data_IF_043194141257
#
_entry.id   IF_043194141257
#
_cell.length_a   1.000
_cell.length_b   1.000
_cell.length_c   1.000
_cell.angle_alpha   90.00
_cell.angle_beta   90.00
_cell.angle_gamma   90.00
#
_symmetry.space_group_name_H-M   'P 1'
#
loop_
_entity.id
_entity.type
_entity.pdbx_description
1 polymer ?
#
# COMPACT_ATOMS: atom_id res chain seq x y z
N UNK A 1 2.51 11.47 7.95
CA UNK A 1 1.87 10.72 8.11
C UNK A 1 0.74 11.50 9.25
N UNK A 2 -0.47 11.06 9.49
CA UNK A 2 -1.54 11.54 10.17
C UNK A 2 -1.56 11.14 11.69
N UNK A 3 -1.11 10.05 12.09
CA UNK A 3 -0.71 10.08 13.25
C UNK A 3 0.39 10.33 14.09
N UNK A 4 1.29 11.05 13.70
CA UNK A 4 2.46 12.07 13.68
C UNK A 4 1.40 13.27 14.16
N UNK A 5 0.56 13.64 13.81
CA UNK A 5 0.06 15.08 14.55
C UNK A 5 -0.48 14.22 15.59
N UNK A 6 -1.33 13.09 15.60
CA UNK A 6 -2.20 12.86 16.75
C UNK A 6 -1.15 12.32 18.20
N UNK A 7 -0.72 12.61 18.11
CA UNK A 7 0.13 12.14 19.71
C UNK A 7 0.45 10.87 20.09
N UNK A 8 0.24 9.96 18.79
CA UNK A 8 0.66 8.67 19.40
C UNK A 8 1.78 7.92 20.06
N UNK A 9 2.91 8.53 19.52
CA UNK A 9 3.46 8.41 20.50
C UNK A 9 3.74 8.92 21.71
N UNK A 10 3.03 9.86 22.38
CA UNK A 10 3.06 10.43 23.81
C UNK A 10 2.59 9.19 24.37
N UNK A 11 1.06 9.13 24.20
CA UNK A 11 0.43 7.98 24.55
C UNK A 11 0.51 6.67 24.70
N UNK A 12 1.34 6.31 23.56
CA UNK A 12 2.07 4.67 23.71
C UNK A 12 2.88 4.52 24.64
N UNK A 13 3.97 5.87 24.71
CA UNK A 13 4.87 5.67 25.87
C UNK A 13 4.70 5.93 27.16
N UNK A 14 3.36 6.41 27.66
CA UNK A 14 2.66 6.49 28.95
C UNK A 14 2.14 5.30 29.33
N UNK A 15 1.63 4.15 28.61
CA UNK A 15 1.14 3.09 28.32
C UNK A 15 2.09 1.58 28.75
N UNK A 16 2.96 2.29 27.57
CA UNK A 16 4.08 0.94 28.01
C UNK A 16 4.66 0.52 29.07
N UNK A 17 4.93 0.99 30.12
CA UNK A 17 5.20 0.96 31.54
C UNK A 17 3.93 0.37 32.46
N UNK A 18 2.80 0.32 31.90
CA UNK A 18 1.61 0.20 32.90
C UNK A 18 0.80 -0.93 31.96
N UNK A 19 0.59 -0.80 31.19
CA UNK A 19 -0.56 -1.78 30.35
C UNK A 19 0.56 -2.18 28.81
N UNK A 20 1.78 -2.69 28.54
CA UNK A 20 2.31 -2.84 26.89
C UNK A 20 1.28 -3.53 26.72
N UNK A 21 0.43 -4.34 26.30
CA UNK A 21 -0.18 -5.15 25.77
C UNK A 21 -0.89 -3.84 25.11
N UNK A 22 -2.27 -3.25 25.53
CA UNK A 22 -2.74 -1.98 25.32
C UNK A 22 -1.99 -1.03 24.23
N UNK A 23 -0.53 -0.77 24.70
CA UNK A 23 0.45 0.14 23.83
C UNK A 23 0.73 -0.29 22.83
N UNK A 24 0.95 -1.88 22.41
CA UNK A 24 0.81 -2.96 21.32
C UNK A 24 -0.28 -2.73 20.48
N UNK A 25 -1.25 -2.94 20.90
CA UNK A 25 -2.68 -2.77 20.31
C UNK A 25 -3.16 -1.40 19.77
N UNK A 26 -2.61 -0.15 20.47
CA UNK A 26 -2.75 0.97 19.87
C UNK A 26 -1.44 1.10 18.69
N UNK A 27 -0.36 0.56 18.82
CA UNK A 27 0.76 1.18 17.66
C UNK A 27 0.12 0.38 16.98
N UNK A 28 -0.43 -0.98 16.54
CA UNK A 28 -0.52 -1.94 15.43
C UNK A 28 -2.15 -1.02 14.89
N UNK A 29 -2.68 -1.18 15.83
CA UNK A 29 -4.43 -0.17 15.10
C UNK A 29 -4.19 0.49 14.45
N UNK A 30 -3.09 1.91 14.43
CA UNK A 30 -2.35 2.91 14.18
C UNK A 30 -1.90 3.07 12.50
N UNK A 31 -1.07 1.38 12.60
CA UNK A 31 -0.37 1.19 11.48
C UNK A 31 -1.52 0.69 10.57
N UNK A 32 -2.90 -0.10 11.00
CA UNK A 32 -3.65 -0.54 10.21
C UNK A 32 -4.52 0.50 9.79
N UNK A 33 -4.79 1.40 10.46
CA UNK A 33 -5.55 2.73 9.77
C UNK A 33 -4.59 3.71 8.91
N UNK A 34 -3.73 3.60 9.08
CA UNK A 34 -2.28 4.31 8.38
C UNK A 34 -2.48 3.48 6.82
N UNK A 35 -2.50 2.23 6.84
CA UNK A 35 -2.31 1.28 5.79
C UNK A 35 -3.80 1.36 5.12
N UNK A 36 -5.23 1.61 5.55
CA UNK A 36 -6.05 1.77 5.09
C UNK A 36 -6.06 2.93 4.00
N UNK A 37 -5.37 4.21 4.65
CA UNK A 37 -5.67 5.91 3.98
C UNK A 37 -4.86 5.02 2.75
N UNK A 38 -3.66 4.67 3.50
CA UNK A 38 -2.70 4.28 1.79
C UNK A 38 -3.51 3.62 0.59
N UNK A 39 -4.34 2.73 1.28
CA UNK A 39 -5.02 2.28 -0.05
C UNK A 39 -5.85 3.04 -0.62
N UNK A 40 -6.42 3.89 0.14
CA UNK A 40 -7.57 5.19 -0.45
C UNK A 40 -6.98 6.07 -0.91
N UNK A 41 -5.86 6.36 -1.00
CA UNK A 41 -4.74 7.25 -1.39
C UNK A 41 -4.61 6.69 -2.95
N UNK A 42 -3.86 5.17 -2.63
CA UNK A 42 -3.93 4.77 -3.85
C UNK A 42 -4.60 4.31 -5.22
N UNK A 43 -5.99 4.63 -4.92
CA UNK A 43 -7.16 4.70 -5.78
C UNK A 43 -8.18 2.98 -5.46
N UNK A 44 -9.25 3.30 -5.63
CA UNK A 44 -10.29 2.11 -5.12
C UNK A 44 -10.27 0.79 -6.14
N UNK A 45 -10.31 1.53 -7.68
CA UNK A 45 -9.96 0.73 -8.55
C UNK A 45 -8.81 0.00 -8.35
N UNK A 46 -7.67 0.06 -8.19
CA UNK A 46 -6.32 -1.05 -7.93
C UNK A 46 -7.25 -1.63 -6.61
N UNK A 47 -7.57 -1.34 -5.78
CA UNK A 47 -8.18 -1.56 -4.34
C UNK A 47 -9.02 -3.23 -4.63
N UNK A 48 -10.38 -2.47 -5.79
CA UNK A 48 -11.02 -3.90 -6.52
C UNK A 48 -10.49 -4.81 -6.92
N UNK A 49 -9.45 -4.27 -7.84
CA UNK A 49 -8.78 -5.42 -9.18
C UNK A 49 -8.10 -6.58 -8.18
N UNK A 50 -7.18 -5.60 -6.93
CA UNK A 50 -6.37 -6.67 -6.38
C UNK A 50 -7.45 -7.32 -5.46
N UNK A 51 -8.58 -7.04 -5.10
CA UNK A 51 -9.17 -8.04 -4.47
C UNK A 51 -10.11 -8.66 -5.19
N UNK A 52 -10.29 -8.86 -6.02
CA UNK A 52 -11.33 -9.93 -7.19
C UNK A 52 -10.14 -10.70 -7.44
N UNK A 53 -9.12 -10.45 -7.98
CA UNK A 53 -7.63 -11.23 -8.53
C UNK A 53 -7.32 -11.96 -7.45
N UNK A 54 -7.12 -11.73 -6.22
CA UNK A 54 -6.66 -12.92 -5.37
C UNK A 54 -7.82 -13.40 -4.28
N UNK A 55 -9.03 -13.04 -4.73
CA UNK A 55 -10.02 -13.76 -4.11
C UNK A 55 -10.80 -13.00 -2.21
N UNK A 56 -10.10 -11.91 -2.21
CA UNK A 56 -10.40 -11.10 -0.84
C UNK A 56 -12.20 -10.88 -1.19
N UNK A 57 -12.71 -10.16 -0.01
CA UNK A 57 -13.66 -9.54 0.02
C UNK A 57 -14.07 -8.69 -0.44
N UNK A 58 -15.08 -8.39 -1.74
CA UNK A 58 -15.91 -7.33 -2.52
C UNK A 58 -15.15 -6.05 -2.18
N UNK A 59 -14.82 -5.09 -3.05
CA UNK A 59 -14.88 -3.93 -2.81
C UNK A 59 -15.71 -3.16 -3.34
N UNK A 60 -16.88 -2.21 -3.64
CA UNK A 60 -17.77 -1.72 -4.16
C UNK A 60 -17.48 0.12 -3.74
N UNK A 61 -17.09 0.66 -2.86
CA UNK A 61 -16.85 1.67 -1.90
C UNK A 61 -15.67 1.90 -0.92
N UNK A 62 -15.22 3.15 -0.94
CA UNK A 62 -13.99 3.52 0.08
C UNK A 62 -14.40 3.34 1.56
N UNK A 63 -15.75 2.96 2.04
CA UNK A 63 -15.99 2.45 3.21
C UNK A 63 -15.93 1.05 3.74
N UNK A 64 -15.99 0.28 2.27
CA UNK A 64 -15.31 -1.42 2.35
C UNK A 64 -13.89 -1.11 3.03
N UNK A 65 -13.00 -0.55 2.55
CA UNK A 65 -11.48 -0.65 3.05
C UNK A 65 -11.48 0.39 4.45
N UNK A 66 -12.22 1.01 4.19
CA UNK A 66 -11.92 2.01 5.85
C UNK A 66 -12.89 1.70 6.78
N UNK A 67 -13.81 1.25 6.72
CA UNK A 67 -14.28 0.40 7.57
C UNK A 67 -14.72 -1.30 7.82
N UNK A 68 -15.14 -1.61 6.82
CA UNK A 68 -15.44 -3.46 6.73
C UNK A 68 -14.55 -4.01 6.70
N UNK A 69 -13.64 -4.00 6.38
CA UNK A 69 -12.14 -5.04 5.87
C UNK A 69 -11.13 -5.26 7.32
N UNK A 70 -11.39 -6.66 7.41
CA UNK A 70 -10.40 -6.97 8.90
C UNK A 70 -9.35 -6.53 8.85
N UNK A 71 -8.26 -6.39 9.76
CA UNK A 71 -7.33 -6.22 9.67
C UNK A 71 -6.21 -7.04 9.27
N UNK A 72 -6.35 -8.34 9.37
CA UNK A 72 -5.52 -9.70 8.53
C UNK A 72 -6.04 -9.58 6.93
N UNK A 73 -6.96 -9.05 6.42
CA UNK A 73 -7.42 -8.83 5.36
C UNK A 73 -6.85 -7.46 4.68
N UNK A 74 -6.99 -6.31 5.62
CA UNK A 74 -6.08 -4.72 4.75
C UNK A 74 -4.50 -5.51 4.70
N UNK A 75 -3.96 -6.09 5.86
CA UNK A 75 -2.39 -6.59 5.85
C UNK A 75 -2.38 -7.49 4.38
N UNK A 76 -3.47 -8.56 3.86
CA UNK A 76 -2.87 -8.66 2.64
C UNK A 76 -3.47 -8.24 0.99
N UNK A 77 -4.40 -7.36 1.46
CA UNK A 77 -4.65 -6.47 0.54
C UNK A 77 -3.56 -5.32 0.22
N UNK A 78 -2.77 -4.65 0.64
CA UNK A 78 -1.60 -3.94 1.26
C UNK A 78 -0.76 -4.61 0.40
N UNK A 79 -0.40 -5.52 0.77
CA UNK A 79 0.87 -6.84 -0.04
C UNK A 79 0.30 -7.13 -1.63
N UNK A 80 -0.94 -7.16 -1.64
CA UNK A 80 -1.54 -7.56 -3.21
C UNK A 80 -1.36 -6.14 -3.62
N UNK A 81 -1.58 -5.23 -3.05
CA UNK A 81 -1.41 -3.75 -3.97
C UNK A 81 0.14 -3.29 -3.84
N UNK A 82 1.18 -4.15 -3.36
CA UNK A 82 2.49 -3.81 -3.04
C UNK A 82 3.15 -2.49 -2.32
N UNK A 83 2.06 -2.27 -1.33
CA UNK A 83 1.93 -1.48 -0.52
C UNK A 83 3.13 -1.61 1.07
N UNK A 84 3.00 -3.10 0.78
CA UNK A 84 3.83 -4.29 1.34
C UNK A 84 4.87 -5.18 0.52
N UNK A 85 6.19 -5.34 1.10
CA UNK A 85 6.97 -6.30 0.29
C UNK A 85 6.29 -7.50 0.76
N UNK A 86 6.98 -8.71 0.74
CA UNK A 86 6.94 -9.52 0.97
C UNK A 86 7.04 -10.21 2.50
N UNK A 87 8.62 -9.78 2.49
CA UNK A 87 8.88 -9.65 4.11
C UNK A 87 8.01 -8.89 4.63
N UNK A 88 8.17 -7.16 4.79
CA UNK A 88 7.08 -6.48 5.25
C UNK A 88 6.17 -7.09 5.60
N UNK A 89 5.13 -7.58 4.62
CA UNK A 89 4.03 -8.32 5.21
C UNK A 89 3.90 -9.47 6.30
N UNK A 90 4.86 -9.97 5.69
CA UNK A 90 5.19 -11.71 7.29
C UNK A 90 5.52 -11.02 8.62
N UNK A 91 6.39 -9.64 8.49
CA UNK A 91 6.47 -8.71 9.69
C UNK A 91 4.79 -8.59 10.18
N UNK A 92 4.62 -8.16 9.21
CA UNK A 92 3.19 -6.79 9.77
C UNK A 92 2.40 -8.07 10.46
N UNK A 93 2.21 -9.56 9.34
CA UNK A 93 1.46 -10.53 9.97
C UNK A 93 1.60 -11.09 11.16
N UNK A 94 3.34 -11.27 11.54
CA UNK A 94 3.57 -11.50 12.69
C UNK A 94 2.78 -11.07 13.63
N UNK A 95 3.13 -9.22 13.54
CA UNK A 95 2.59 -8.32 14.58
C UNK A 95 1.25 -8.78 15.13
N UNK A 96 0.51 -8.80 14.04
CA UNK A 96 -1.08 -9.38 13.78
C UNK A 96 -1.38 -10.30 15.02
N UNK A 97 -0.58 -11.29 14.77
CA UNK A 97 -0.71 -12.47 15.57
C UNK A 97 -0.37 -12.55 17.10
N UNK A 98 0.69 -12.01 17.37
CA UNK A 98 1.21 -11.46 18.73
C UNK A 98 0.01 -10.62 19.18
N UNK A 99 -0.50 -9.41 18.18
CA UNK A 99 -1.45 -8.63 18.93
C UNK A 99 -2.85 -9.38 19.21
N UNK A 100 -3.41 -10.23 18.76
CA UNK A 100 -4.31 -11.11 18.84
C UNK A 100 -3.83 -12.24 19.89
N UNK A 101 -3.01 -12.95 20.49
CA UNK A 101 -2.63 -13.34 21.22
C UNK A 101 -2.66 -12.79 22.85
N UNK A 102 -2.37 -11.28 22.68
CA UNK A 102 -2.44 -10.42 23.52
C UNK A 102 -3.69 -9.71 23.85
N UNK A 103 -4.77 -10.25 23.09
CA UNK A 103 -6.36 -9.50 23.29
C UNK A 103 -7.11 -10.77 23.94
N UNK A 104 -6.24 -12.01 23.95
CA UNK A 104 -6.66 -13.35 24.98
C UNK A 104 -6.16 -13.29 26.05
N UNK A 105 -5.42 -12.60 27.10
CA UNK A 105 -4.72 -12.66 28.60
C UNK A 105 -5.40 -13.54 29.15
N UNK A 106 -7.03 -13.71 29.07
CA UNK A 106 -7.36 -14.65 29.94
C UNK A 106 -7.11 -15.65 29.89
N UNK A 107 -6.31 -16.46 28.87
CA UNK A 107 -5.89 -17.89 29.07
C UNK A 107 -4.80 -18.73 28.79
N UNK A 108 -3.72 -18.14 28.84
CA UNK A 108 -2.76 -18.66 29.12
C UNK A 108 -0.95 -17.88 28.69
N UNK A 109 -1.14 -17.22 27.67
CA UNK A 109 -0.30 -16.73 26.67
C UNK A 109 0.32 -14.86 27.62
N UNK A 110 1.91 -14.93 27.94
CA UNK A 110 2.28 -13.94 28.80
C UNK A 110 3.21 -13.21 27.68
N UNK A 111 3.05 -12.14 26.82
CA UNK A 111 4.29 -11.26 25.85
C UNK A 111 5.23 -11.24 26.37
N UNK A 112 6.30 -11.81 25.72
CA UNK A 112 7.86 -11.24 25.86
C UNK A 112 8.02 -10.11 25.53
N UNK A 113 9.26 -9.58 26.07
CA UNK A 113 9.99 -8.20 25.47
C UNK A 113 10.19 -8.27 24.04
N UNK A 114 10.15 -9.34 23.54
CA UNK A 114 10.82 -9.73 22.09
C UNK A 114 9.48 -9.52 20.96
N UNK A 115 8.61 -9.78 21.79
CA UNK A 115 7.21 -9.33 20.96
C UNK A 115 6.40 -8.69 21.37
N UNK A 116 6.93 -7.37 22.19
CA UNK A 116 6.79 -6.23 22.30
C UNK A 116 7.81 -4.85 21.24
N UNK A 117 9.16 -5.65 21.40
CA UNK A 117 10.30 -4.72 20.41
C UNK A 117 9.81 -5.01 19.04
N UNK A 118 8.95 -6.10 18.73
CA UNK A 118 8.66 -6.52 17.11
C UNK A 118 7.82 -5.61 16.85
N UNK A 119 6.38 -5.65 17.38
CA UNK A 119 5.20 -4.78 17.82
C UNK A 119 5.39 -3.32 16.92
N UNK A 120 6.72 -2.84 18.28
CA UNK A 120 7.37 -1.34 18.02
C UNK A 120 7.70 -0.53 16.89
N UNK A 121 9.08 -1.68 16.60
CA UNK A 121 10.04 -1.74 15.60
C UNK A 121 8.94 -1.69 14.47
N UNK A 122 8.90 -3.03 14.11
CA UNK A 122 7.64 -3.24 12.36
C UNK A 122 6.36 -2.12 12.17
N UNK A 123 5.66 -1.69 13.42
CA UNK A 123 4.80 -0.89 12.56
C UNK A 123 5.28 0.43 12.81
N UNK A 124 6.21 1.13 13.07
CA UNK A 124 6.28 2.26 13.45
C UNK A 124 7.62 1.91 11.58
N UNK A 125 8.26 1.37 11.55
CA UNK A 125 9.28 1.26 10.00
C UNK A 125 8.81 1.00 8.77
N UNK A 126 7.67 -0.04 9.28
CA UNK A 126 7.25 -0.76 7.95
C UNK A 126 6.06 0.21 7.80
N UNK A 127 5.64 0.98 8.38
CA UNK A 127 4.09 1.36 8.01
C UNK A 127 4.38 3.01 8.49
N UNK A 128 4.20 3.45 9.77
CA UNK A 128 4.16 4.63 9.93
C UNK A 128 4.67 5.81 9.59
N UNK A 129 6.37 5.52 9.36
CA UNK A 129 7.29 6.02 9.07
C UNK A 129 7.48 6.21 7.72
N UNK A 130 6.71 5.80 6.65
CA UNK A 130 6.67 5.79 5.76
C UNK A 130 5.67 6.58 5.37
N UNK A 131 5.53 7.86 4.12
CA UNK A 131 4.57 8.39 3.77
C UNK A 131 3.73 7.83 2.69
N UNK A 132 2.28 7.99 2.60
CA UNK A 132 1.63 7.35 1.55
C UNK A 132 2.42 7.26 0.07
N UNK A 133 2.19 6.42 -0.62
CA UNK A 133 2.54 6.21 -2.24
C UNK A 133 1.43 6.65 -2.85
N UNK A 134 1.42 8.07 -3.50
CA UNK A 134 0.65 7.94 -4.59
C UNK A 134 1.13 7.42 -5.78
N UNK A 135 0.54 6.01 -6.21
CA UNK A 135 0.87 5.21 -7.03
C UNK A 135 0.26 5.72 -8.33
N UNK A 136 1.00 5.45 -9.61
CA UNK A 136 1.03 5.97 -11.09
C UNK A 136 0.14 5.28 -11.19
N UNK A 137 -1.50 5.91 -12.12
CA UNK A 137 -2.15 5.23 -12.47
C UNK A 137 -1.84 4.90 -14.02
N UNK A 138 -2.87 4.16 -14.24
CA UNK A 138 -2.39 4.15 -15.44
C UNK A 138 -3.61 5.05 -16.50
N UNK A 139 -4.74 5.59 -16.39
CA UNK A 139 -5.09 6.36 -16.80
C UNK A 139 -4.41 8.12 -16.79
N UNK A 140 -3.23 7.51 -15.82
CA UNK A 140 -1.93 9.16 -15.95
C UNK A 140 -1.09 9.09 -17.02
N UNK A 141 -0.95 7.20 -17.31
CA UNK A 141 -0.20 7.09 -18.36
C UNK A 141 -0.71 7.58 -19.58
N UNK A 142 -2.21 7.28 -19.89
CA UNK A 142 -3.17 7.41 -20.80
C UNK A 142 -3.06 8.57 -20.84
N UNK A 143 -3.04 9.90 -20.32
CA UNK A 143 -3.31 11.34 -20.91
C UNK A 143 -1.89 11.63 -20.84
N UNK A 144 -1.12 11.32 -20.66
CA UNK A 144 0.04 11.45 -21.41
C UNK A 144 0.02 10.71 -22.81
N UNK A 145 0.19 9.87 -23.50
CA UNK A 145 0.23 9.15 -24.58
C UNK A 145 -0.75 9.99 -25.50
N UNK A 146 -1.72 10.38 -25.79
CA UNK A 146 -2.73 11.27 -25.76
C UNK A 146 -2.65 12.95 -26.13
N UNK A 147 -1.68 13.12 -25.20
CA UNK A 147 -0.86 14.57 -25.63
C UNK A 147 0.09 14.68 -26.93
N UNK A 148 -0.82 15.76 -27.59
CA UNK A 148 -0.46 16.40 -29.03
C UNK A 148 1.21 16.61 -29.16
N UNK A 149 1.81 16.10 -28.37
CA UNK A 149 3.36 16.70 -28.58
C UNK A 149 4.14 15.40 -27.76
N UNK A 150 5.52 14.94 -28.05
CA UNK A 150 6.15 14.08 -27.33
C UNK A 150 6.28 14.25 -25.90
N UNK A 151 5.84 13.85 -25.13
CA UNK A 151 5.56 13.55 -23.44
C UNK A 151 7.32 13.85 -22.94
N UNK A 152 6.92 14.60 -21.95
CA UNK A 152 8.44 14.82 -20.76
C UNK A 152 8.03 14.23 -19.56
N UNK A 153 8.84 13.34 -19.60
CA UNK A 153 8.78 12.22 -18.60
C UNK A 153 9.06 12.94 -16.87
N UNK A 154 8.55 12.98 -16.50
CA UNK A 154 8.83 14.14 -14.93
C UNK A 154 9.50 12.68 -14.18
N UNK A 155 10.72 13.05 -13.71
CA UNK A 155 11.41 12.26 -12.54
C UNK A 155 10.48 11.48 -11.22
N UNK A 156 9.57 12.30 -10.81
CA UNK A 156 8.67 11.99 -10.11
C UNK A 156 7.92 10.91 -10.83
N UNK A 157 7.21 10.87 -11.75
CA UNK A 157 6.60 9.33 -12.90
C UNK A 157 7.75 8.60 -12.91
N UNK A 158 8.80 8.34 -13.03
CA UNK A 158 9.75 7.44 -13.11
C UNK A 158 9.69 6.43 -11.52
N UNK A 159 9.87 7.75 -9.86
CA UNK A 159 10.20 6.79 -9.05
C UNK A 159 8.17 6.76 -8.58
N UNK A 160 7.17 6.88 -8.95
CA UNK A 160 6.14 6.33 -8.84
C UNK A 160 5.86 5.25 -9.20
N UNK A 161 5.84 5.24 -10.62
CA UNK A 161 6.31 3.81 -11.57
C UNK A 161 7.03 2.72 -10.85
N UNK A 162 8.75 3.12 -10.62
CA UNK A 162 9.31 2.20 -10.05
C UNK A 162 9.06 1.64 -8.57
N UNK A 163 8.49 2.55 -7.85
CA UNK A 163 8.13 2.01 -6.69
C UNK A 163 6.65 1.18 -6.54
N UNK A 164 5.80 1.10 -7.75
CA UNK A 164 4.69 1.02 -7.96
C UNK A 164 4.46 -1.00 -8.12
N UNK A 165 4.00 -1.55 -7.92
CA UNK A 165 3.85 -3.07 -7.73
C UNK A 165 3.69 -3.54 -9.05
N UNK A 166 4.88 -4.58 -8.91
CA UNK A 166 5.09 -5.15 -10.14
C UNK A 166 3.78 -5.71 -11.24
N UNK A 167 2.60 -5.74 -10.63
CA UNK A 167 1.36 -6.13 -11.28
C UNK A 167 0.88 -4.43 -11.97
N UNK A 168 1.03 -3.26 -11.21
CA UNK A 168 1.05 -1.98 -12.18
C UNK A 168 2.08 -1.67 -12.76
N UNK A 169 3.13 -2.11 -12.73
CA UNK A 169 4.30 -1.44 -13.50
C UNK A 169 4.04 -2.74 -14.56
N UNK A 170 3.60 -4.19 -15.25
CA UNK A 170 3.24 -5.09 -16.15
C UNK A 170 2.45 -4.20 -16.83
N UNK A 171 1.02 -4.26 -15.65
CA UNK A 171 -0.68 -3.18 -16.62
C UNK A 171 0.36 -1.93 -17.59
N UNK A 172 1.33 -1.07 -16.81
CA UNK A 172 1.77 0.61 -18.09
C UNK A 172 2.19 -0.17 -18.64
N UNK A 173 3.43 -1.02 -18.98
CA UNK A 173 3.92 -1.95 -19.67
C UNK A 173 3.27 -2.56 -20.84
N UNK A 174 2.38 -3.13 -20.66
CA UNK A 174 1.52 -3.97 -21.65
C UNK A 174 0.23 -2.99 -22.20
N UNK A 175 -0.03 -1.84 -21.22
CA UNK A 175 -1.00 -0.84 -21.76
C UNK A 175 -0.20 -0.11 -22.86
N UNK A 176 0.90 0.39 -22.62
CA UNK A 176 2.27 1.30 -23.85
C UNK A 176 2.44 0.10 -25.04
N UNK A 177 2.61 -0.80 -24.47
CA UNK A 177 2.83 -2.01 -26.09
C UNK A 177 1.76 -2.23 -26.78
N UNK A 178 0.68 -2.38 -26.42
CA UNK A 178 -0.67 -2.59 -26.66
C UNK A 178 -1.02 -0.79 -28.15
N UNK A 179 -0.66 -0.23 -27.07
CA UNK A 179 -0.90 1.26 -27.93
C UNK A 179 -0.23 1.65 -28.71
N UNK A 180 1.22 1.29 -28.59
CA UNK A 180 2.27 1.12 -30.01
C UNK A 180 2.13 0.86 -30.93
N UNK A 181 1.43 -1.03 -30.75
CA UNK A 181 1.53 -1.77 -31.98
C UNK A 181 -0.05 -1.50 -32.93
N UNK A 182 -1.18 -0.96 -32.40
CA UNK A 182 -2.15 -0.41 -32.64
C UNK A 182 -2.18 0.26 -34.10
N UNK A 183 -2.50 -0.17 -34.78
CA UNK A 183 -2.21 0.62 -35.99
C UNK A 183 -3.90 1.31 -36.58
N UNK A 184 -4.82 1.27 -35.43
CA UNK A 184 -5.85 1.95 -35.18
C UNK A 184 -5.46 3.85 -34.48
N UNK A 185 -4.64 3.75 -34.22
CA UNK A 185 -4.11 4.73 -33.28
C UNK A 185 -3.75 5.68 -34.08
N UNK A 186 -3.89 7.15 -34.15
CA UNK A 186 -2.87 8.35 -34.32
C UNK A 186 -1.62 8.10 -34.17
N UNK A 187 -0.78 7.77 -35.48
CA UNK A 187 1.37 8.26 -34.86
C UNK A 187 1.52 8.65 -34.23
N UNK A 188 1.20 9.59 -33.52
CA UNK A 188 1.87 10.78 -32.50
C UNK A 188 1.37 9.46 -31.13
N UNK A 189 -0.06 9.41 -30.88
CA UNK A 189 -0.27 8.62 -29.86
C UNK A 189 0.48 7.26 -29.90
N UNK A 190 0.76 6.44 -31.09
CA UNK A 190 1.77 5.14 -31.11
C UNK A 190 3.07 5.81 -30.63
N UNK A 191 3.45 6.85 -30.79
CA UNK A 191 4.99 7.35 -31.04
C UNK A 191 5.22 7.63 -29.27
N UNK A 192 4.33 8.25 -29.05
CA UNK A 192 4.26 8.71 -27.65
C UNK A 192 4.50 7.81 -26.53
N UNK A 193 3.47 6.29 -27.47
CA UNK A 193 3.71 5.20 -26.28
C UNK A 193 5.14 4.14 -26.58
N UNK A 194 5.86 4.49 -27.92
CA UNK A 194 6.78 4.22 -27.67
C UNK A 194 8.19 4.75 -26.93
N UNK A 195 8.31 6.17 -27.10
CA UNK A 195 9.04 7.02 -26.03
C UNK A 195 8.99 6.72 -24.41
N UNK A 196 7.56 6.49 -24.10
CA UNK A 196 7.62 5.67 -23.01
C UNK A 196 8.16 4.87 -22.31
N UNK A 197 7.72 4.15 -23.41
CA UNK A 197 8.43 2.39 -23.14
C UNK A 197 9.86 2.36 -23.32
N UNK A 198 10.90 3.01 -24.24
CA UNK A 198 11.76 3.16 -24.40
C UNK A 198 12.60 3.80 -23.57
N UNK A 199 12.64 4.60 -22.65
CA UNK A 199 12.84 4.99 -21.45
C UNK A 199 12.96 4.09 -20.37
N UNK A 200 14.07 3.31 -20.47
CA UNK A 200 14.09 2.19 -19.53
C UNK A 200 13.55 2.15 -17.91
N UNK A 201 13.14 3.16 -17.57
CA UNK A 201 12.96 2.88 -16.30
C UNK A 201 11.11 2.85 -16.18
N UNK A 202 10.27 2.78 -17.20
CA UNK A 202 9.01 3.40 -17.35
C UNK A 202 8.31 1.97 -19.08
#
# INVERSE_FOLDING_TARGET
SEWRAKNLIARVNRLLPIDPSSACQRLFNAAIHDLRSKISIAGLDLAKEAAERYHLPSIGKPEDVVENYPPAKILELSYRMGLLSRPDWRRMRRCYEIRRDLEHEDNEYEAEIDDLVCVFKNCIQIVLSQDPLELIRVDDIKSLIDAPQPPAIPMQLLQEFQSAPDTRQKEILEHLANTALDAGKADIIRQNAMELRANSGL
#
